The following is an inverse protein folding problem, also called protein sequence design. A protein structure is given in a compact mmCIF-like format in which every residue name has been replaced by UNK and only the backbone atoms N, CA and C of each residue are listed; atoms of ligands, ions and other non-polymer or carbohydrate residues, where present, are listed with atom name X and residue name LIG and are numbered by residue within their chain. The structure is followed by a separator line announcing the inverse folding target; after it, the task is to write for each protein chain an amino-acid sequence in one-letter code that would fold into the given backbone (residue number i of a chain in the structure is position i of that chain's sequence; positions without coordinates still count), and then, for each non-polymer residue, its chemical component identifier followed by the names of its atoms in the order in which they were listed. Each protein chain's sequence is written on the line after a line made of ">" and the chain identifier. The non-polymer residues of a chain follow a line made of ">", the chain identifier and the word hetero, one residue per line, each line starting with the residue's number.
data_IF_412993591579
#
_entry.id   IF_412993591579
#
_cell.length_a   1.000
_cell.length_b   1.000
_cell.length_c   1.000
_cell.angle_alpha   90.00
_cell.angle_beta   90.00
_cell.angle_gamma   90.00
#
_symmetry.space_group_name_H-M   'P 1'
#
loop_
_entity.id
_entity.type
_entity.pdbx_description
1 polymer ?
#
# COMPACT_ATOMS: atom_id res chain seq x y z
N UNK A 1 -3.06 -10.91 14.74
CA UNK A 1 -3.70 -10.13 15.01
C UNK A 1 -4.65 -9.93 13.17
N UNK A 2 -5.58 -9.90 13.18
CA UNK A 2 -6.06 -10.22 11.46
C UNK A 2 -5.94 -8.94 10.96
N UNK A 3 -5.86 -9.33 9.50
CA UNK A 3 -5.51 -7.94 8.86
C UNK A 3 -5.78 -8.21 6.71
N UNK A 4 -5.97 -7.21 6.04
CA UNK A 4 -5.60 -7.49 4.74
C UNK A 4 -4.70 -6.33 4.14
N UNK A 5 -3.83 -7.89 3.55
CA UNK A 5 -2.97 -7.04 2.88
C UNK A 5 -2.94 -7.21 1.45
N UNK A 6 -3.13 -6.09 0.69
CA UNK A 6 -3.31 -5.78 -1.06
C UNK A 6 -1.76 -5.47 -1.37
N UNK A 7 -1.38 -6.64 -2.45
CA UNK A 7 -0.18 -5.81 -3.02
C UNK A 7 -0.46 -5.79 -4.21
N UNK A 8 0.19 -5.05 -5.05
CA UNK A 8 -0.38 -4.71 -6.36
C UNK A 8 0.79 -3.86 -7.18
N UNK A 9 0.73 -4.70 -8.47
CA UNK A 9 2.01 -4.33 -9.55
C UNK A 9 0.89 -3.28 -10.93
N UNK A 10 1.41 -2.32 -11.40
CA UNK A 10 0.46 -1.29 -11.81
C UNK A 10 1.63 -1.06 -13.23
N UNK A 11 1.12 -0.94 -14.20
CA UNK A 11 2.08 -1.30 -15.48
C UNK A 11 1.13 -0.37 -16.36
N UNK A 12 1.66 0.23 -17.55
CA UNK A 12 0.78 1.40 -18.43
C UNK A 12 0.63 2.87 -17.81
N UNK A 13 1.14 3.12 -16.36
CA UNK A 13 0.78 3.90 -15.23
C UNK A 13 0.49 5.44 -16.53
N UNK A 14 -0.91 6.26 -16.73
CA UNK A 14 -1.29 6.96 -17.79
C UNK A 14 -1.05 8.33 -16.33
N UNK A 15 -1.04 8.68 -15.15
CA UNK A 15 -0.54 9.49 -14.92
C UNK A 15 0.68 9.75 -14.10
N UNK A 16 1.24 10.29 -15.22
CA UNK A 16 2.94 10.55 -15.11
C UNK A 16 2.96 11.60 -13.95
N UNK A 17 2.82 12.69 -13.83
CA UNK A 17 3.26 13.40 -13.03
C UNK A 17 2.98 13.09 -11.84
N UNK A 18 1.91 12.12 -11.37
CA UNK A 18 1.89 11.39 -10.11
C UNK A 18 3.42 10.15 -10.04
N UNK A 19 3.62 10.31 -10.64
CA UNK A 19 4.63 9.10 -11.30
C UNK A 19 6.02 9.81 -10.23
N UNK A 20 5.96 10.95 -11.26
CA UNK A 20 7.41 11.81 -10.97
C UNK A 20 7.68 13.08 -10.22
N UNK A 21 5.99 12.83 -9.10
CA UNK A 21 6.50 13.95 -7.91
C UNK A 21 5.92 13.42 -6.49
N UNK A 22 6.86 13.18 -5.75
CA UNK A 22 6.80 12.98 -4.59
C UNK A 22 5.89 13.64 -3.57
N UNK A 23 5.61 15.31 -3.95
CA UNK A 23 4.71 15.70 -3.61
C UNK A 23 3.21 15.26 -3.54
N UNK A 24 2.84 15.18 -4.84
CA UNK A 24 1.41 15.08 -5.63
C UNK A 24 1.52 13.25 -5.28
N UNK A 25 2.13 12.39 -5.02
CA UNK A 25 1.62 11.07 -4.15
C UNK A 25 1.87 11.47 -2.69
N UNK A 26 2.33 12.21 -2.05
CA UNK A 26 2.00 12.50 -0.08
C UNK A 26 0.36 13.23 -0.40
N UNK A 27 -0.01 13.62 -1.21
CA UNK A 27 -1.05 14.43 -1.48
C UNK A 27 -2.35 13.77 -1.40
N UNK A 28 -2.24 12.83 -2.79
CA UNK A 28 -2.84 11.91 -3.13
C UNK A 28 -3.21 10.83 -1.79
N UNK A 29 -1.99 10.18 -1.66
CA UNK A 29 -2.05 9.08 -0.62
C UNK A 29 -2.36 9.56 0.85
N UNK A 30 -2.06 10.85 1.57
CA UNK A 30 -2.75 11.07 2.94
C UNK A 30 -3.98 11.60 2.59
N UNK A 31 -4.19 12.05 1.55
CA UNK A 31 -5.63 12.08 1.23
C UNK A 31 -6.82 11.12 1.49
N UNK A 32 -6.06 10.31 0.54
CA UNK A 32 -6.97 8.77 0.78
C UNK A 32 -6.78 7.96 1.84
N UNK A 33 -6.14 8.07 2.10
CA UNK A 33 -6.02 7.19 3.79
C UNK A 33 -7.34 7.60 4.48
N UNK A 34 -7.55 9.04 4.82
CA UNK A 34 -8.05 10.28 5.41
C UNK A 34 -9.96 9.68 5.40
N UNK A 35 -10.02 9.36 3.91
CA UNK A 35 -11.45 9.52 3.30
C UNK A 35 -11.89 8.38 3.63
N UNK A 36 -10.97 7.30 3.71
CA UNK A 36 -11.74 5.63 4.00
C UNK A 36 -11.67 5.78 5.32
N UNK A 37 -11.62 6.75 6.20
CA UNK A 37 -11.44 6.97 7.90
C UNK A 37 -10.34 6.27 8.42
N UNK A 38 -8.90 5.96 8.03
CA UNK A 38 -8.34 5.19 8.64
C UNK A 38 -7.28 6.90 9.48
N UNK A 39 -6.85 6.14 10.66
CA UNK A 39 -6.11 7.61 11.33
C UNK A 39 -4.55 7.44 11.25
N UNK A 40 -4.35 8.45 10.27
CA UNK A 40 -3.03 8.76 9.82
C UNK A 40 -2.13 9.18 10.89
N UNK A 41 -1.12 8.77 11.16
CA UNK A 41 -0.49 8.86 12.60
C UNK A 41 0.95 9.35 11.67
N UNK A 42 1.32 9.27 10.26
CA UNK A 42 2.93 10.01 9.89
C UNK A 42 2.75 9.69 8.06
N UNK A 43 3.69 10.23 7.87
CA UNK A 43 3.70 9.59 6.69
C UNK A 43 5.63 9.78 6.06
N UNK A 44 6.20 9.35 5.28
CA UNK A 44 7.24 10.19 4.25
C UNK A 44 7.29 10.00 3.03
N UNK A 45 7.85 10.79 2.19
CA UNK A 45 7.87 10.70 0.71
C UNK A 45 9.30 10.92 0.47
N UNK A 46 10.33 10.39 -0.55
CA UNK A 46 11.08 11.01 -1.03
C UNK A 46 11.49 10.21 -2.76
N UNK A 47 11.92 12.10 -3.28
CA UNK A 47 12.08 12.19 -4.49
C UNK A 47 13.92 11.83 -5.03
N UNK A 48 13.69 10.62 -5.92
CA UNK A 48 14.58 10.56 -6.43
C UNK A 48 15.07 11.44 -7.71
N UNK A 49 16.37 11.89 -8.02
CA UNK A 49 16.80 12.38 -9.29
C UNK A 49 16.50 11.38 -10.29
N UNK A 50 16.97 12.00 -11.52
CA UNK A 50 16.84 11.29 -12.79
C UNK A 50 17.61 10.11 -12.89
N UNK A 51 17.88 9.48 -14.02
CA UNK A 51 19.31 8.53 -14.13
C UNK A 51 19.76 9.55 -15.32
N UNK A 52 19.62 10.79 -15.50
CA UNK A 52 20.54 11.72 -16.40
C UNK A 52 19.49 13.07 -15.87
N UNK A 53 20.17 14.36 -16.99
CA UNK A 53 19.82 15.79 -17.22
C UNK A 53 17.76 15.63 -17.32
N UNK A 54 17.47 14.34 -18.50
CA UNK A 54 16.50 14.95 -19.01
C UNK A 54 15.55 14.19 -18.84
N UNK A 55 15.66 13.35 -17.51
CA UNK A 55 14.72 12.68 -17.17
C UNK A 55 14.22 12.76 -15.58
N UNK A 56 12.82 12.69 -14.93
CA UNK A 56 12.55 12.92 -13.87
C UNK A 56 12.36 11.65 -13.13
N UNK A 57 13.35 11.60 -11.81
CA UNK A 57 13.13 10.61 -11.16
C UNK A 57 11.61 9.84 -10.52
N UNK A 58 11.60 8.94 -10.15
CA UNK A 58 10.92 8.05 -9.60
C UNK A 58 10.32 8.59 -8.13
N UNK A 59 9.45 8.01 -7.07
CA UNK A 59 9.51 8.70 -6.00
C UNK A 59 9.31 7.21 -4.80
N UNK A 60 9.45 7.13 -3.78
CA UNK A 60 9.38 6.10 -2.88
C UNK A 60 7.89 6.95 -1.22
N UNK A 61 7.08 6.51 -1.23
CA UNK A 61 6.15 6.83 -0.32
C UNK A 61 5.55 6.12 1.10
N UNK A 62 5.74 6.03 1.71
CA UNK A 62 5.10 5.46 2.96
C UNK A 62 3.73 6.09 3.84
N UNK A 63 2.44 5.87 4.26
CA UNK A 63 2.03 6.25 5.36
C UNK A 63 1.70 5.35 6.23
N UNK A 64 2.04 5.81 7.66
CA UNK A 64 1.21 4.55 8.86
C UNK A 64 0.41 5.68 9.73
N UNK A 65 -0.89 4.24 9.45
CA UNK A 65 -1.93 4.41 10.46
C UNK A 65 -1.89 4.03 11.32
N UNK A 66 -2.90 4.07 12.24
CA UNK A 66 -3.28 3.40 13.52
C UNK A 66 -3.70 1.92 13.36
N UNK A 67 -3.72 1.69 12.07
CA UNK A 67 -4.53 0.56 11.46
C UNK A 67 -3.11 -0.35 10.39
N UNK A 68 -1.94 0.25 10.65
CA UNK A 68 -1.21 -0.17 9.73
C UNK A 68 0.33 0.66 8.54
N UNK A 69 -0.31 0.06 7.54
CA UNK A 69 0.23 1.26 6.41
C UNK A 69 -0.29 1.34 5.13
N UNK A 70 0.44 2.11 4.12
CA UNK A 70 0.27 2.11 2.92
C UNK A 70 2.05 2.56 2.44
N UNK A 71 2.16 1.48 1.36
CA UNK A 71 3.80 1.95 0.54
C UNK A 71 3.53 2.13 -0.50
N UNK A 72 4.17 2.93 -1.44
CA UNK A 72 4.14 3.05 -2.95
C UNK A 72 5.52 3.28 -3.43
N UNK A 73 5.63 2.75 -4.52
CA UNK A 73 7.02 2.98 -5.20
C UNK A 73 6.68 3.32 -7.26
N UNK A 74 7.48 4.26 -7.25
CA UNK A 74 6.88 4.61 -9.23
C UNK A 74 8.35 5.00 -9.43
N UNK A 75 7.83 4.31 -10.87
CA UNK A 75 9.31 4.24 -12.30
C UNK A 75 8.91 5.14 -12.96
N UNK A 76 8.61 6.37 -13.58
CA UNK A 76 8.04 6.81 -14.76
C UNK A 76 8.93 6.46 -15.63
N UNK A 77 10.40 6.39 -15.98
CA UNK A 77 10.89 5.49 -16.81
C UNK A 77 9.76 4.08 -17.18
N UNK A 78 9.36 3.64 -16.50
CA UNK A 78 8.31 2.48 -16.81
C UNK A 78 7.03 2.31 -17.07
N UNK A 79 6.68 3.61 -16.99
CA UNK A 79 4.86 3.83 -16.35
C UNK A 79 4.36 2.75 -15.64
N UNK A 80 5.72 3.12 -14.63
CA UNK A 80 5.11 1.34 -13.45
C UNK A 80 5.31 2.51 -12.17
N UNK A 81 4.11 1.62 -10.95
CA UNK A 81 4.27 1.71 -9.67
C UNK A 81 3.71 0.35 -9.36
N UNK A 82 4.52 0.36 -8.01
CA UNK A 82 4.11 -0.71 -7.14
C UNK A 82 3.39 -0.73 -5.77
N UNK A 83 2.28 -0.81 -5.06
CA UNK A 83 1.62 -0.75 -4.26
C UNK A 83 1.37 -1.44 -2.66
N UNK A 84 1.46 -1.52 -1.67
CA UNK A 84 1.28 -2.05 -0.57
C UNK A 84 0.10 -1.70 0.27
N UNK A 85 -1.35 -2.10 -0.07
CA UNK A 85 -2.27 -1.40 1.21
C UNK A 85 -2.25 -2.71 2.49
N UNK A 86 -1.80 -2.55 3.58
CA UNK A 86 -2.26 -3.08 4.42
C UNK A 86 -2.78 -2.44 5.84
N UNK A 87 -4.28 -3.25 5.56
CA UNK A 87 -5.05 -2.33 6.96
C UNK A 87 -5.53 -3.38 7.84
N UNK A 88 -5.32 -3.57 9.31
CA UNK A 88 -5.68 -4.65 10.19
C UNK A 88 -6.86 -3.83 10.67
N UNK A 89 -7.25 -5.33 11.29
CA UNK A 89 -8.97 -5.36 12.07
C UNK A 89 -8.57 -5.38 13.16
N UNK A 90 -7.97 -4.87 13.85
CA UNK A 90 -8.05 -4.16 15.61
C UNK A 90 -8.72 -4.17 16.00
N UNK A 91 -10.44 -3.41 15.26
CA UNK A 91 -11.80 -3.34 16.65
C UNK A 91 -12.76 -3.59 15.99
N UNK A 92 -12.79 -3.85 14.64
CA UNK A 92 -13.64 -4.08 13.16
C UNK A 92 -13.38 -4.76 12.31
N UNK A 93 -13.55 -5.28 11.20
CA UNK A 93 -13.48 -5.78 10.11
C UNK A 93 -13.16 -4.32 9.08
N UNK A 94 -11.91 -4.32 8.61
CA UNK A 94 -11.40 -2.95 7.84
C UNK A 94 -11.13 -3.84 6.71
N UNK A 95 -11.44 -4.51 5.94
CA UNK A 95 -10.95 -5.13 4.56
C UNK A 95 -11.56 -4.26 3.83
N UNK A 96 -13.19 -3.68 4.27
CA UNK A 96 -13.59 -2.74 3.06
C UNK A 96 -12.71 -1.59 3.42
N UNK A 97 -12.15 -0.80 3.75
CA UNK A 97 -11.27 0.37 3.67
C UNK A 97 -10.00 0.39 2.93
N UNK A 98 -9.11 -1.15 2.81
CA UNK A 98 -8.27 -1.85 2.61
C UNK A 98 -8.43 -1.45 0.95
N UNK A 99 -9.71 -1.86 0.13
CA UNK A 99 -9.98 -2.39 -0.79
C UNK A 99 -10.46 -0.86 -1.44
N UNK A 100 -11.38 -0.24 -0.74
CA UNK A 100 -11.46 0.99 -1.24
C UNK A 100 -10.08 2.38 -1.23
N UNK A 101 -9.12 2.33 -0.39
CA UNK A 101 -8.19 2.68 -0.10
C UNK A 101 -7.25 2.51 -1.45
N UNK A 102 -7.11 1.14 -2.19
CA UNK A 102 -6.65 0.27 -2.86
C UNK A 102 -7.27 0.87 -4.37
N UNK A 103 -8.73 1.14 -4.55
CA UNK A 103 -9.63 1.24 -5.73
C UNK A 103 -8.88 3.02 -5.86
N UNK A 104 -9.34 3.71 -4.77
CA UNK A 104 -8.74 5.18 -5.30
C UNK A 104 -7.36 5.67 -5.43
N UNK A 105 -6.32 4.49 -5.38
CA UNK A 105 -4.98 4.70 -5.66
C UNK A 105 -4.15 4.53 -7.12
N UNK A 106 -5.32 2.86 -7.31
CA UNK A 106 -5.25 2.67 -8.38
C UNK A 106 -6.04 3.57 -9.82
N UNK A 107 -7.00 4.05 -9.71
CA UNK A 107 -8.09 5.10 -10.56
C UNK A 107 -6.78 6.35 -10.10
N UNK A 108 -6.32 7.00 -9.37
CA UNK A 108 -5.58 8.05 -9.20
C UNK A 108 -4.51 7.81 -10.47
N UNK A 109 -3.63 6.87 -9.91
CA UNK A 109 -2.38 6.31 -11.20
C UNK A 109 -2.81 5.97 -12.53
N UNK A 110 -3.71 5.61 -12.76
CA UNK A 110 -4.39 5.01 -14.04
C UNK A 110 -3.47 4.69 -14.94
N UNK A 111 -3.31 2.97 -14.31
CA UNK A 111 -2.67 1.72 -14.89
C UNK A 111 -3.56 1.14 -16.33
N UNK A 112 -3.39 1.17 -17.02
CA UNK A 112 -3.35 -0.23 -18.53
C UNK A 112 -3.82 -1.50 -17.77
N UNK A 113 -3.00 -1.90 -17.02
CA UNK A 113 -2.91 -3.62 -16.34
C UNK A 113 -2.67 -3.35 -14.52
N UNK A 114 -2.75 -4.56 -14.43
CA UNK A 114 -2.60 -4.43 -12.77
C UNK A 114 -2.84 -6.10 -12.55
N UNK A 115 -1.82 -6.39 -11.70
CA UNK A 115 -1.52 -7.68 -11.03
C UNK A 115 -1.65 -7.45 -9.73
N UNK A 116 -2.49 -7.97 -9.03
CA UNK A 116 -3.01 -7.94 -7.42
C UNK A 116 -3.14 -9.39 -6.64
N UNK A 117 -2.26 -9.04 -5.62
CA UNK A 117 -2.45 -10.00 -4.27
C UNK A 117 -3.39 -10.01 -3.42
N UNK A 118 -4.01 -10.79 -2.91
CA UNK A 118 -5.03 -10.48 -1.80
C UNK A 118 -4.46 -11.63 -0.50
N UNK A 119 -3.45 -10.74 0.35
CA UNK A 119 -2.94 -11.74 1.36
C UNK A 119 -3.80 -11.45 2.66
N UNK A 120 -4.60 -12.62 3.27
CA UNK A 120 -5.14 -12.29 4.74
C UNK A 120 -3.61 -12.72 5.70
N UNK A 121 -3.67 -11.16 6.78
CA UNK A 121 -2.49 -11.63 7.35
C UNK A 121 -2.87 -12.21 8.78
N UNK A 122 -1.98 -12.41 9.68
CA UNK A 122 -2.51 -12.67 10.89
C UNK A 122 -3.47 -14.39 11.21
N UNK A 123 -3.10 -15.07 10.21
CA UNK A 123 -3.88 -16.56 10.93
C UNK A 123 -3.32 -16.84 11.55
N UNK A 124 -4.04 -17.65 12.25
CA UNK A 124 -4.34 -18.45 13.51
C UNK A 124 -2.43 -18.81 13.55
N UNK A 125 -1.52 -18.69 14.60
CA UNK A 125 -0.47 -19.49 14.87
C UNK A 125 -0.74 -21.14 14.92
N UNK A 126 -0.25 -21.68 13.79
CA UNK A 126 -0.24 -23.48 14.57
C UNK A 126 -0.08 -23.49 16.04
N UNK A 127 -1.16 -23.50 16.98
CA UNK A 127 -1.30 -24.09 18.36
C UNK A 127 -0.25 -24.88 18.71
N UNK A 128 0.82 -24.90 19.31
CA UNK A 128 1.75 -26.07 20.03
C UNK A 128 0.25 -27.40 20.48
N UNK A 129 0.42 -28.36 19.62
CA UNK A 129 -0.58 -29.44 20.03
C UNK A 129 0.17 -29.63 21.78
N UNK A 130 -1.12 -28.71 21.93
CA UNK A 130 -0.57 -29.59 24.06
C UNK A 130 -0.25 -31.19 23.51
N UNK A 131 1.21 -31.28 24.52
CA UNK A 131 1.67 -32.67 24.70
C UNK A 131 0.18 -33.05 25.43
N UNK A 132 -0.47 -34.20 25.68
CA UNK A 132 -1.43 -34.72 26.27
C UNK A 132 -0.29 -35.55 27.36
N UNK A 133 -0.20 -34.96 28.90
CA UNK A 133 0.74 -35.59 29.82
C UNK A 133 -0.17 -37.07 29.92
N UNK A 134 1.06 -38.08 29.90
CA UNK A 134 0.69 -39.58 29.81
C UNK A 134 0.54 -39.17 31.63
N UNK A 135 -0.94 -39.91 31.80
CA UNK A 135 -1.12 -39.85 33.02
C UNK A 135 -0.40 -41.80 32.93
N UNK A 136 0.60 -41.54 34.00
CA UNK A 136 0.75 -42.73 34.65
C UNK A 136 0.71 -43.12 36.10
#
# INVERSE_FOLDING_TARGET
>A
MKGLHIIADLYGCRNREMLASSAMLREICVAACKDVGLTVLGDHFYQFAGLDANQIGGATGAVVFAESHLAVHTWPERDGATLDVYVCNVSCDNSDKAEKLYETLVSSIQPEDVMVERVFRGRDLPLKKKRLAAVS
#
